data_IF_896140394329
#
_entry.id   IF_896140394329
#
_cell.length_a   1.000
_cell.length_b   1.000
_cell.length_c   1.000
_cell.angle_alpha   90.00
_cell.angle_beta   90.00
_cell.angle_gamma   90.00
#
_symmetry.space_group_name_H-M   'P 1'
#
loop_
_entity.id
_entity.type
_entity.pdbx_description
1 polymer ?
#
# COMPACT_ATOMS: atom_id res chain seq x y z
N UNK A 1 -47.98 56.72 23.77
CA UNK A 1 -47.46 56.42 22.23
C UNK A 1 -46.42 56.03 22.79
N UNK A 2 -45.81 55.13 22.77
CA UNK A 2 -44.80 54.13 23.56
C UNK A 2 -44.32 53.46 21.99
N UNK A 3 -42.75 54.29 22.54
CA UNK A 3 -41.49 53.65 21.13
C UNK A 3 -41.34 52.33 21.35
N UNK A 4 -41.13 51.23 20.25
CA UNK A 4 -40.37 50.59 20.42
C UNK A 4 -39.53 50.64 20.53
N UNK A 5 -38.51 49.97 22.13
CA UNK A 5 -37.43 50.16 22.30
C UNK A 5 -36.65 48.92 21.50
N UNK A 6 -35.93 49.02 20.09
CA UNK A 6 -35.16 48.22 19.48
C UNK A 6 -34.10 48.19 20.72
N UNK A 7 -33.77 46.33 20.17
CA UNK A 7 -32.40 45.96 21.23
C UNK A 7 -31.62 46.17 20.17
N UNK A 8 -31.00 47.21 20.82
CA UNK A 8 -29.38 47.60 20.74
C UNK A 8 -28.90 45.85 20.49
N UNK A 9 -28.24 45.46 18.82
CA UNK A 9 -27.59 44.13 18.78
C UNK A 9 -26.48 44.24 20.03
N UNK A 10 -25.92 43.03 20.49
CA UNK A 10 -24.98 42.94 21.45
C UNK A 10 -23.76 42.62 20.23
N UNK A 11 -22.82 44.16 20.85
CA UNK A 11 -21.65 43.87 19.91
C UNK A 11 -21.21 42.64 20.09
N UNK A 12 -20.82 42.08 19.27
CA UNK A 12 -20.34 40.95 18.83
C UNK A 12 -18.59 40.58 19.50
N UNK A 13 -18.70 39.97 20.60
CA UNK A 13 -17.60 39.87 21.01
C UNK A 13 -16.25 39.41 20.61
N UNK A 14 -15.02 39.29 21.23
CA UNK A 14 -13.53 38.87 21.04
C UNK A 14 -14.08 37.93 21.39
N UNK A 15 -14.72 36.79 22.56
CA UNK A 15 -15.13 35.65 22.89
C UNK A 15 -16.02 35.33 21.55
N UNK A 16 -16.93 35.68 21.39
CA UNK A 16 -17.87 35.14 19.99
C UNK A 16 -16.56 34.61 19.00
N UNK A 17 -15.98 35.36 18.52
CA UNK A 17 -15.77 35.24 17.21
C UNK A 17 -14.05 34.25 17.43
N UNK A 18 -13.92 33.78 18.65
CA UNK A 18 -12.89 33.17 19.39
C UNK A 18 -13.35 31.85 19.42
N UNK A 19 -14.89 31.65 19.58
CA UNK A 19 -15.48 30.53 19.76
C UNK A 19 -15.71 30.04 18.62
N UNK A 20 -16.10 31.06 17.64
CA UNK A 20 -16.55 30.28 16.06
C UNK A 20 -15.07 30.58 15.30
N UNK A 21 -14.23 30.35 15.77
CA UNK A 21 -13.19 30.16 15.04
C UNK A 21 -12.65 28.72 15.23
N UNK A 22 -12.82 28.30 16.52
CA UNK A 22 -12.64 27.22 17.46
C UNK A 22 -13.48 25.85 16.79
N UNK A 23 -14.53 26.48 16.30
CA UNK A 23 -15.26 25.25 16.49
C UNK A 23 -15.51 25.36 14.57
N UNK A 24 -15.07 26.67 13.55
CA UNK A 24 -15.06 26.09 12.31
C UNK A 24 -13.63 25.34 12.38
N UNK A 25 -12.22 25.74 12.79
CA UNK A 25 -11.05 24.21 13.16
C UNK A 25 -11.70 23.52 13.03
N UNK A 26 -12.42 22.89 14.49
CA UNK A 26 -13.08 22.01 14.69
C UNK A 26 -13.54 21.15 13.48
N UNK A 27 -14.34 21.88 12.76
CA UNK A 27 -14.90 21.49 11.64
C UNK A 27 -14.20 21.11 10.60
N UNK A 28 -13.41 22.25 10.54
CA UNK A 28 -12.13 21.86 9.33
C UNK A 28 -11.05 20.08 9.54
N UNK A 29 -10.49 20.39 10.70
CA UNK A 29 -9.95 18.74 11.01
C UNK A 29 -10.90 17.60 10.63
N UNK A 30 -12.16 17.70 11.25
CA UNK A 30 -13.12 16.61 10.89
C UNK A 30 -13.27 16.45 9.91
N UNK A 31 -13.35 17.68 8.87
CA UNK A 31 -13.24 17.53 6.98
C UNK A 31 -12.34 16.68 6.44
N UNK A 32 -11.22 17.35 7.09
CA UNK A 32 -10.22 16.73 6.73
C UNK A 32 -9.83 15.11 6.73
N UNK A 33 -10.08 14.64 8.46
CA UNK A 33 -10.37 13.23 8.53
C UNK A 33 -10.96 12.64 7.64
N UNK A 34 -11.72 12.99 7.53
CA UNK A 34 -13.11 12.46 6.70
C UNK A 34 -12.85 11.95 5.16
N UNK A 35 -12.26 13.29 4.67
CA UNK A 35 -11.08 13.18 3.49
C UNK A 35 -10.10 11.77 3.31
N UNK A 36 -9.35 12.40 3.96
CA UNK A 36 -8.55 11.43 4.37
C UNK A 36 -8.64 9.76 4.04
N UNK A 37 -9.47 9.28 5.09
CA UNK A 37 -9.91 8.25 5.45
C UNK A 37 -10.86 7.57 4.16
N UNK A 38 -11.31 8.63 3.54
CA UNK A 38 -12.03 8.12 2.04
C UNK A 38 -10.93 7.76 1.35
N UNK A 39 -10.09 8.91 0.95
CA UNK A 39 -8.88 8.37 -0.06
C UNK A 39 -7.63 7.23 0.58
N UNK A 40 -7.55 6.82 1.59
CA UNK A 40 -7.33 5.50 2.18
C UNK A 40 -8.24 4.32 1.75
N UNK A 41 -9.49 4.51 2.25
CA UNK A 41 -10.46 3.61 1.89
C UNK A 41 -10.66 3.42 -0.02
N UNK A 42 -10.06 4.30 -1.20
CA UNK A 42 -10.79 4.51 -2.02
C UNK A 42 -9.32 3.94 -2.89
N UNK A 43 -7.70 4.27 -2.31
CA UNK A 43 -6.54 3.45 -2.44
C UNK A 43 -6.47 2.04 -1.81
N UNK A 44 -6.71 2.13 -1.15
CA UNK A 44 -7.05 0.64 -0.19
C UNK A 44 -8.31 -0.47 -1.34
N UNK A 45 -9.62 0.10 -2.06
CA UNK A 45 -10.13 -0.27 -2.96
C UNK A 45 -9.65 -0.35 -4.17
N UNK A 46 -8.76 0.22 -4.56
CA UNK A 46 -8.20 0.14 -5.90
C UNK A 46 -6.71 -1.02 -5.52
N UNK A 47 -6.31 -0.89 -4.84
CA UNK A 47 -5.60 -2.04 -4.61
C UNK A 47 -6.03 -3.85 -4.48
N UNK A 48 -6.68 -3.80 -3.60
CA UNK A 48 -7.48 -4.36 -3.66
C UNK A 48 -8.39 -5.63 -5.06
N UNK A 49 -8.60 -4.47 -5.64
CA UNK A 49 -8.75 -5.23 -6.87
C UNK A 49 -7.57 -5.34 -7.79
N UNK A 50 -6.81 -4.83 -7.38
CA UNK A 50 -5.54 -4.87 -8.56
C UNK A 50 -5.36 -5.80 -8.31
N UNK A 51 -4.72 -6.43 -6.40
CA UNK A 51 -4.55 -7.72 -6.15
C UNK A 51 -5.02 -8.63 -6.62
N UNK A 52 -6.12 -9.03 -7.02
CA UNK A 52 -7.52 -10.03 -6.55
C UNK A 52 -6.93 -10.40 -8.48
N UNK A 53 -6.76 -9.04 -9.40
CA UNK A 53 -6.58 -9.31 -11.00
C UNK A 53 -5.03 -10.39 -10.78
N UNK A 54 -4.15 -10.11 -10.20
CA UNK A 54 -2.89 -10.19 -9.83
C UNK A 54 -2.96 -11.65 -9.73
N UNK A 55 -3.85 -11.64 -8.77
CA UNK A 55 -3.72 -13.47 -8.12
C UNK A 55 -4.26 -14.42 -9.17
N UNK A 56 -5.09 -13.92 -9.82
CA UNK A 56 -6.08 -14.75 -10.74
C UNK A 56 -4.99 -14.96 -12.27
N UNK A 57 -4.97 -13.92 -12.32
CA UNK A 57 -3.66 -13.90 -13.30
C UNK A 57 -2.61 -14.58 -12.90
N UNK A 58 -2.00 -14.95 -11.85
CA UNK A 58 -0.72 -15.96 -11.13
C UNK A 58 -0.94 -17.46 -11.34
N UNK A 59 -2.26 -17.50 -10.98
CA UNK A 59 -3.08 -18.82 -10.83
C UNK A 59 -3.12 -19.24 -12.43
N UNK A 60 -3.73 -18.70 -13.47
CA UNK A 60 -4.11 -19.05 -14.89
C UNK A 60 -2.69 -19.42 -15.32
N UNK A 61 -1.69 -18.55 -15.12
CA UNK A 61 -0.34 -18.53 -15.04
C UNK A 61 0.35 -20.15 -15.12
N UNK A 62 0.01 -20.44 -13.33
CA UNK A 62 0.50 -21.90 -13.09
C UNK A 62 0.05 -22.98 -13.44
N UNK A 63 -1.23 -22.40 -14.05
CA UNK A 63 -1.83 -24.11 -14.38
C UNK A 63 -1.14 -24.04 -16.33
N UNK A 64 -1.02 -22.97 -16.68
CA UNK A 64 -0.51 -22.76 -18.34
C UNK A 64 1.23 -23.03 -17.89
N UNK A 65 1.58 -23.13 -17.12
CA UNK A 65 3.07 -23.61 -16.95
C UNK A 65 3.17 -25.18 -16.69
N UNK A 66 2.04 -25.52 -15.95
CA UNK A 66 2.04 -27.14 -15.62
C UNK A 66 1.79 -27.71 -16.97
N UNK A 67 0.81 -27.18 -17.75
CA UNK A 67 0.73 -27.46 -19.09
C UNK A 67 1.72 -27.61 -20.35
N UNK A 68 2.67 -26.73 -20.16
CA UNK A 68 4.26 -26.14 -20.60
C UNK A 68 4.75 -27.43 -20.12
N UNK A 69 5.06 -27.48 -18.74
CA UNK A 69 6.05 -28.27 -18.68
C UNK A 69 6.03 -29.84 -18.59
N UNK A 70 4.47 -30.09 -18.65
CA UNK A 70 4.12 -31.56 -19.48
C UNK A 70 4.15 -31.72 -20.76
N UNK A 71 4.33 -30.33 -21.96
CA UNK A 71 4.47 -30.60 -23.08
C UNK A 71 6.10 -30.71 -23.40
N UNK A 72 6.48 -30.16 -22.43
CA UNK A 72 8.29 -30.28 -22.83
C UNK A 72 8.72 -31.36 -22.41
N UNK A 73 8.11 -32.13 -21.83
CA UNK A 73 8.38 -33.97 -20.98
C UNK A 73 8.34 -34.21 -21.94
N UNK A 74 6.88 -34.49 -22.63
CA UNK A 74 6.29 -35.35 -23.87
C UNK A 74 7.33 -35.35 -24.83
N UNK A 75 7.92 -34.25 -25.05
CA UNK A 75 8.48 -33.49 -26.08
C UNK A 75 10.13 -34.08 -25.89
N UNK A 76 10.34 -34.02 -24.76
CA UNK A 76 12.03 -34.64 -24.56
C UNK A 76 11.86 -36.17 -24.60
N UNK A 77 10.63 -37.05 -24.50
CA UNK A 77 10.46 -37.95 -23.57
C UNK A 77 10.95 -39.09 -25.07
N UNK A 78 11.01 -38.14 -26.39
CA UNK A 78 10.90 -38.86 -27.74
C UNK A 78 12.46 -39.07 -27.77
N UNK A 79 13.51 -38.52 -27.15
CA UNK A 79 14.97 -38.66 -27.08
C UNK A 79 15.27 -39.84 -25.90
N UNK A 80 14.92 -39.38 -24.70
CA UNK A 80 15.87 -39.79 -23.63
C UNK A 80 14.46 -40.85 -22.92
N UNK A 81 13.42 -41.16 -23.27
CA UNK A 81 12.16 -41.98 -22.52
C UNK A 81 11.55 -40.94 -21.80
N UNK A 82 10.43 -41.48 -21.13
CA UNK A 82 9.56 -40.45 -20.54
C UNK A 82 10.04 -40.12 -18.53
N UNK A 83 10.71 -40.93 -17.82
CA UNK A 83 11.52 -41.25 -16.60
C UNK A 83 12.27 -40.34 -16.77
N UNK A 84 13.43 -39.63 -17.89
CA UNK A 84 14.13 -39.33 -17.54
C UNK A 84 14.22 -37.75 -17.87
N UNK A 85 13.61 -37.50 -19.03
CA UNK A 85 12.67 -36.59 -19.61
C UNK A 85 12.00 -35.47 -18.34
N UNK A 86 10.89 -36.33 -17.53
CA UNK A 86 10.54 -36.02 -16.51
C UNK A 86 11.50 -35.76 -15.58
N UNK A 87 12.47 -36.34 -15.00
CA UNK A 87 13.86 -35.64 -13.98
C UNK A 87 14.27 -34.68 -14.76
N UNK A 88 14.79 -34.92 -16.13
CA UNK A 88 15.82 -33.55 -16.84
C UNK A 88 15.47 -32.49 -16.43
N UNK A 89 14.18 -32.44 -16.84
CA UNK A 89 12.79 -30.82 -16.48
C UNK A 89 12.88 -30.62 -15.06
N UNK A 90 12.51 -31.40 -14.10
CA UNK A 90 12.05 -30.86 -13.10
C UNK A 90 12.90 -30.19 -12.31
N UNK A 91 14.07 -31.09 -12.95
CA UNK A 91 15.55 -30.43 -12.08
C UNK A 91 16.07 -28.84 -12.20
N UNK A 92 15.90 -28.81 -14.00
CA UNK A 92 16.08 -27.56 -14.63
C UNK A 92 14.94 -26.23 -13.83
N UNK A 93 13.88 -26.63 -13.41
CA UNK A 93 13.13 -25.69 -12.98
C UNK A 93 13.34 -25.89 -11.20
N UNK A 94 13.68 -26.84 -10.86
CA UNK A 94 14.21 -26.88 -9.26
C UNK A 94 15.15 -26.15 -9.22
N UNK A 95 16.00 -26.25 -9.99
CA UNK A 95 17.10 -25.10 -9.83
C UNK A 95 16.85 -23.65 -10.31
N UNK A 96 16.25 -23.17 -11.33
CA UNK A 96 15.46 -22.16 -11.61
C UNK A 96 14.61 -21.47 -10.18
N UNK A 97 13.63 -22.06 -9.68
CA UNK A 97 12.92 -21.92 -8.52
C UNK A 97 13.65 -21.69 -7.29
N UNK A 98 14.89 -22.65 -7.14
CA UNK A 98 15.60 -22.48 -6.08
C UNK A 98 16.44 -20.94 -6.15
N UNK A 99 16.94 -20.33 -7.36
CA UNK A 99 17.48 -19.16 -7.45
C UNK A 99 16.48 -18.04 -6.98
N UNK A 100 15.56 -18.29 -7.71
CA UNK A 100 14.34 -16.76 -7.65
C UNK A 100 13.85 -16.93 -6.19
N UNK A 101 13.53 -17.69 -5.17
CA UNK A 101 13.62 -18.09 -4.03
C UNK A 101 14.65 -17.48 -3.28
N UNK A 102 15.81 -17.15 -3.35
CA UNK A 102 17.47 -16.76 -3.05
C UNK A 102 17.47 -15.44 -3.14
N UNK A 103 16.76 -15.13 -4.24
CA UNK A 103 16.74 -13.68 -4.72
C UNK A 103 16.11 -12.77 -4.54
N UNK A 104 14.79 -13.44 -4.10
CA UNK A 104 13.31 -13.09 -3.76
C UNK A 104 13.56 -12.65 -2.15
N UNK A 105 14.10 -13.50 -1.38
CA UNK A 105 14.12 -13.79 0.16
C UNK A 105 15.32 -12.91 0.49
N UNK A 106 16.12 -12.35 -0.65
CA UNK A 106 17.24 -10.92 0.18
C UNK A 106 16.21 -10.01 -0.17
N UNK A 107 15.67 -9.86 -0.93
CA UNK A 107 14.99 -8.02 -1.57
C UNK A 107 13.92 -8.47 -0.93
N UNK A 108 13.19 -8.56 0.22
CA UNK A 108 12.11 -9.15 0.83
C UNK A 108 12.38 -9.06 2.24
N UNK A 109 13.84 -9.00 2.48
CA UNK A 109 14.44 -8.85 3.66
C UNK A 109 14.19 -7.56 4.22
N UNK A 110 13.91 -7.45 5.64
CA UNK A 110 13.59 -6.35 6.63
C UNK A 110 14.18 -5.33 6.46
N UNK A 111 15.51 -5.46 6.00
CA UNK A 111 16.73 -4.06 5.65
C UNK A 111 16.64 -3.64 4.47
N UNK A 112 15.70 -4.31 3.65
CA UNK A 112 15.83 -3.99 2.18
C UNK A 112 14.37 -2.84 2.25
N UNK A 113 13.80 -3.61 3.24
CA UNK A 113 12.40 -2.54 3.43
C UNK A 113 12.00 -1.40 4.02
N UNK A 114 12.97 -1.44 5.45
CA UNK A 114 13.48 0.10 5.60
C UNK A 114 14.05 1.00 4.74
N UNK A 115 13.28 1.86 4.48
CA UNK A 115 13.82 3.03 3.26
C UNK A 115 15.01 4.09 4.65
N UNK A 116 16.63 3.75 4.37
CA UNK A 116 17.55 4.21 5.15
C UNK A 116 17.40 5.74 4.67
N UNK A 117 17.04 5.82 3.61
CA UNK A 117 16.89 7.54 3.73
C UNK A 117 15.47 7.77 4.33
N UNK A 118 14.51 7.61 4.51
CA UNK A 118 13.48 8.11 5.47
C UNK A 118 13.50 8.26 6.69
N UNK A 119 14.14 6.94 6.92
CA UNK A 119 14.38 7.36 8.56
C UNK A 119 15.35 8.22 9.09
N UNK A 120 16.33 8.46 8.42
CA UNK A 120 17.48 9.47 8.11
C UNK A 120 17.19 11.27 8.29
N UNK A 121 16.11 11.30 7.28
CA UNK A 121 15.44 12.58 7.42
C UNK A 121 14.59 12.93 8.60
N UNK A 122 13.57 12.05 8.42
CA UNK A 122 12.13 12.21 9.95
C UNK A 122 13.15 12.23 11.30
N UNK A 123 14.44 11.52 11.36
CA UNK A 123 15.46 11.80 12.63
C UNK A 123 15.99 12.66 12.76
N UNK A 124 16.54 13.64 11.73
CA UNK A 124 16.76 14.76 11.23
C UNK A 124 16.06 16.02 11.89
N UNK A 125 14.78 15.60 11.35
CA UNK A 125 13.87 16.51 11.64
C UNK A 125 13.31 16.55 13.01
N UNK A 126 13.25 15.52 13.55
CA UNK A 126 12.82 15.71 15.21
C UNK A 126 14.12 16.18 16.07
N UNK A 127 15.26 15.97 15.48
CA UNK A 127 16.47 16.44 16.34
C UNK A 127 16.19 17.98 16.35
N UNK A 128 16.22 18.73 15.07
CA UNK A 128 16.20 19.82 15.01
C UNK A 128 14.98 21.10 15.98
N UNK A 129 13.27 20.15 15.63
CA UNK A 129 13.01 20.41 16.26
C UNK A 129 12.92 20.65 18.05
N UNK A 130 13.72 19.44 18.66
CA UNK A 130 13.86 19.31 20.11
C UNK A 130 15.48 20.93 20.19
N UNK A 131 15.94 20.83 19.44
CA UNK A 131 17.07 22.06 19.33
C UNK A 131 16.26 23.65 19.47
N UNK A 132 15.54 23.48 18.85
CA UNK A 132 14.38 25.17 18.73
C UNK A 132 13.51 25.23 20.29
N UNK A 133 13.84 24.38 21.67
CA UNK A 133 12.76 24.61 22.12
C UNK A 133 13.63 24.65 23.81
#
# INVERSE_FOLDING_TARGET
MEAPKRPLGTERSIADLLSDLVRDLTGLVRSESRLARAEIAEAGRSFAIGAELIAAGAILLLVALLVLVQALVVLLAHWVGPAWAALIVGVALAAIGGILIARGRKDLSAASLVPERTIEQTSRDVRLAREQI
#
